data_IF_078996302122
#
_entry.id   IF_078996302122
#
_cell.length_a   1.000
_cell.length_b   1.000
_cell.length_c   1.000
_cell.angle_alpha   90.00
_cell.angle_beta   90.00
_cell.angle_gamma   90.00
#
_symmetry.space_group_name_H-M   'P 1'
#
loop_
_entity.id
_entity.type
_entity.pdbx_description
1 polymer ?
#
# COMPACT_ATOMS: atom_id res chain seq x y z
N UNK A 1 -6.48 -7.61 21.40
CA UNK A 1 -6.38 -9.06 21.09
C UNK A 1 -6.61 -9.51 19.61
N UNK A 2 -6.50 -8.91 18.67
CA UNK A 2 -6.64 -8.83 16.92
C UNK A 2 -4.96 -9.73 16.58
N UNK A 3 -4.33 -10.06 16.65
CA UNK A 3 -2.94 -10.22 16.45
C UNK A 3 -2.61 -11.39 15.57
N UNK A 4 -3.14 -11.78 15.12
CA UNK A 4 -2.98 -13.46 14.87
C UNK A 4 -4.00 -13.59 13.52
N UNK A 5 -4.35 -12.85 12.92
CA UNK A 5 -4.78 -12.95 11.11
C UNK A 5 -3.68 -12.73 10.43
N UNK A 6 -2.88 -12.08 10.14
CA UNK A 6 -1.63 -12.09 9.64
C UNK A 6 -0.64 -12.68 9.93
N UNK A 7 -0.16 -13.53 9.37
CA UNK A 7 1.31 -14.47 9.89
C UNK A 7 2.32 -13.58 9.90
N UNK A 8 3.06 -13.06 10.83
CA UNK A 8 4.43 -12.44 10.99
C UNK A 8 5.17 -12.65 10.24
N UNK A 9 4.95 -14.35 9.80
CA UNK A 9 6.39 -14.43 8.83
C UNK A 9 6.02 -14.07 7.15
N UNK A 10 4.63 -13.68 7.14
CA UNK A 10 4.41 -13.50 5.34
C UNK A 10 4.37 -11.75 5.64
N UNK A 11 4.23 -11.16 6.61
CA UNK A 11 4.67 -9.66 6.53
C UNK A 11 5.86 -9.27 6.69
N UNK A 12 6.60 -9.90 7.23
CA UNK A 12 8.24 -10.02 7.26
C UNK A 12 8.63 -10.68 5.75
N UNK A 13 8.01 -11.99 5.11
CA UNK A 13 8.91 -11.80 3.82
C UNK A 13 8.14 -11.20 2.74
N UNK A 14 7.37 -10.59 2.98
CA UNK A 14 6.87 -9.72 1.99
C UNK A 14 7.08 -8.32 2.12
N UNK A 15 7.12 -8.03 3.05
CA UNK A 15 7.02 -6.22 3.56
C UNK A 15 8.42 -5.78 4.53
N UNK A 16 9.41 -7.26 4.63
CA UNK A 16 10.14 -6.46 5.83
C UNK A 16 11.32 -5.62 5.42
N UNK A 17 12.33 -5.13 5.85
CA UNK A 17 13.61 -3.92 5.86
C UNK A 17 14.59 -4.44 5.05
N UNK A 18 14.70 -5.32 3.68
CA UNK A 18 15.52 -5.29 3.07
C UNK A 18 15.11 -6.07 1.57
N UNK A 19 13.58 -6.30 1.29
CA UNK A 19 12.84 -6.68 0.17
C UNK A 19 12.60 -5.74 -0.33
N UNK A 20 13.63 -5.56 -1.71
CA UNK A 20 13.08 -4.39 -2.95
C UNK A 20 11.96 -4.06 -3.55
N UNK A 21 11.05 -5.87 -3.06
CA UNK A 21 10.08 -5.71 -3.58
C UNK A 21 8.47 -5.30 -2.81
N UNK A 22 8.97 -4.77 -1.50
CA UNK A 22 8.02 -4.55 -0.12
C UNK A 22 7.07 -3.17 -0.75
N UNK A 23 7.28 -2.71 -1.38
CA UNK A 23 6.66 -1.00 -2.12
C UNK A 23 5.75 -1.60 -3.31
N UNK A 24 5.91 -2.28 -3.86
CA UNK A 24 5.12 -3.03 -5.14
C UNK A 24 3.84 -4.27 -4.65
N UNK A 25 4.79 -4.76 -3.61
CA UNK A 25 4.02 -5.52 -2.88
C UNK A 25 2.83 -4.84 -1.46
N UNK A 26 3.23 -3.89 -0.93
CA UNK A 26 2.33 -3.18 -0.46
C UNK A 26 1.13 -2.66 -1.06
N UNK A 27 1.36 -1.76 -2.19
CA UNK A 27 0.66 -1.24 -3.00
C UNK A 27 -0.73 -2.28 -3.58
N UNK A 28 -0.10 -3.39 -3.82
CA UNK A 28 -0.76 -4.80 -5.09
C UNK A 28 -1.68 -5.09 -3.33
N UNK A 29 -1.33 -5.32 -2.41
CA UNK A 29 -2.09 -5.77 -1.08
C UNK A 29 -3.05 -4.53 -0.94
N UNK A 30 -2.92 -3.37 -0.95
CA UNK A 30 -3.22 -2.02 -0.64
C UNK A 30 -5.10 -2.33 -1.72
N UNK A 31 -5.00 -2.17 -2.94
CA UNK A 31 -5.87 -2.35 -3.78
C UNK A 31 -7.34 -2.86 -3.28
N UNK A 32 -7.37 -3.82 -3.23
CA UNK A 32 -8.27 -4.62 -2.87
C UNK A 32 -8.97 -4.37 -1.25
N UNK A 33 -8.01 -3.84 -0.36
CA UNK A 33 -8.43 -3.13 1.06
C UNK A 33 -9.56 -2.16 0.63
N UNK A 34 -10.28 -2.31 1.33
CA UNK A 34 -11.23 -1.33 1.38
C UNK A 34 -11.61 -0.83 2.66
N UNK A 35 -11.01 -0.11 3.19
CA UNK A 35 -10.54 0.92 4.47
C UNK A 35 -10.47 1.92 4.59
N UNK A 36 -11.29 2.33 5.75
CA UNK A 36 -10.62 4.25 6.02
C UNK A 36 -9.53 4.28 6.49
N UNK A 37 -8.90 5.68 6.17
CA UNK A 37 -7.55 5.59 6.74
C UNK A 37 -7.70 5.57 8.72
N UNK A 38 -8.43 5.61 9.31
CA UNK A 38 -8.40 5.59 10.79
C UNK A 38 -7.97 3.93 10.80
N UNK A 39 -8.90 3.26 10.04
CA UNK A 39 -8.53 1.81 10.40
C UNK A 39 -7.06 1.15 9.59
N UNK A 40 -6.47 1.83 8.81
CA UNK A 40 -4.82 1.64 8.18
C UNK A 40 -3.88 1.95 9.20
N UNK A 41 -4.30 2.59 10.05
CA UNK A 41 -3.23 3.86 11.07
C UNK A 41 -2.57 2.41 12.18
N UNK A 42 -3.42 1.30 12.34
CA UNK A 42 -3.02 0.38 13.36
C UNK A 42 -2.24 -0.24 12.65
N UNK A 43 -2.59 -0.60 11.73
CA UNK A 43 -1.93 -1.71 10.49
C UNK A 43 -0.31 -1.00 10.32
N UNK A 44 -0.64 0.11 9.98
CA UNK A 44 0.41 0.83 9.24
C UNK A 44 1.44 0.82 10.57
N UNK A 45 1.26 1.21 11.79
CA UNK A 45 2.21 1.46 12.90
C UNK A 45 2.86 -0.50 13.20
N UNK A 46 1.66 -1.59 13.01
CA UNK A 46 2.28 -3.06 13.40
C UNK A 46 3.26 -3.22 12.28
N UNK A 47 3.41 -2.74 10.98
CA UNK A 47 4.17 -2.37 10.04
C UNK A 47 5.25 -2.15 10.41
N UNK A 48 5.25 -1.03 10.87
CA UNK A 48 6.65 -0.37 11.56
C UNK A 48 7.32 -1.25 12.50
N UNK A 49 6.38 -1.31 13.60
CA UNK A 49 7.48 -2.04 14.68
C UNK A 49 7.56 -3.75 14.16
N UNK A 50 6.78 -4.02 13.11
CA UNK A 50 7.46 -5.40 12.06
C UNK A 50 8.75 -5.33 11.39
N UNK A 51 9.58 -3.87 11.14
CA UNK A 51 10.84 -3.12 10.48
C UNK A 51 10.29 -3.77 8.63
N UNK A 52 9.22 -2.86 8.29
CA UNK A 52 8.92 -3.07 7.36
C UNK A 52 9.54 -1.17 6.79
N UNK A 53 9.95 -0.63 5.85
CA UNK A 53 10.41 0.15 5.34
C UNK A 53 9.37 1.31 5.33
N UNK A 54 9.44 2.90 5.60
CA UNK A 54 8.39 3.88 5.51
C UNK A 54 7.32 3.92 4.50
N UNK A 55 8.41 3.89 3.24
CA UNK A 55 7.81 4.07 1.78
C UNK A 55 7.01 2.54 1.63
N UNK A 56 7.43 2.02 2.00
CA UNK A 56 6.71 0.32 2.05
C UNK A 56 4.91 0.50 2.80
N UNK A 57 5.15 1.63 3.95
CA UNK A 57 4.12 1.31 4.75
C UNK A 57 3.25 2.35 3.94
N UNK A 58 3.45 3.71 3.09
CA UNK A 58 2.94 4.83 2.82
C UNK A 58 2.31 4.23 1.51
N UNK A 59 3.02 3.56 0.75
CA UNK A 59 2.41 2.82 -0.33
C UNK A 59 1.59 1.61 -0.55
N UNK A 60 1.26 1.28 0.75
CA UNK A 60 -0.02 0.50 1.17
C UNK A 60 -0.89 1.34 1.49
N UNK A 61 -0.89 2.53 2.24
CA UNK A 61 -1.98 3.70 2.95
C UNK A 61 -2.38 4.60 1.50
N UNK A 62 -1.54 4.67 0.66
CA UNK A 62 -1.96 5.07 -0.44
C UNK A 62 -3.20 4.31 -1.31
N UNK A 63 -2.60 3.51 -1.68
CA UNK A 63 -3.03 2.27 -2.41
C UNK A 63 -4.56 2.13 -1.69
N UNK A 64 -4.78 1.58 -0.51
CA UNK A 64 -6.06 1.22 0.05
C UNK A 64 -6.77 2.67 -0.25
N UNK A 65 -6.29 3.80 0.00
CA UNK A 65 -6.97 5.45 0.00
C UNK A 65 -7.44 5.64 -1.86
N UNK A 66 -6.47 5.37 -2.44
CA UNK A 66 -7.21 5.67 -3.98
C UNK A 66 -7.50 5.09 -4.70
N UNK A 67 -7.20 3.26 -4.76
CA UNK A 67 -7.54 2.50 -5.31
C UNK A 67 -8.17 1.35 -5.14
N UNK A 68 -9.64 1.48 -4.16
CA UNK A 68 -10.29 0.68 -2.93
C UNK A 68 -11.01 0.16 -4.19
N UNK A 69 -11.42 -1.11 -4.08
CA UNK A 69 -12.29 -2.27 -4.82
C UNK A 69 -13.75 -1.49 -5.26
N UNK A 70 -14.44 -1.33 -4.26
CA UNK A 70 -15.90 -0.32 -4.48
C UNK A 70 -15.83 1.05 -4.84
N UNK A 71 -14.58 2.14 -4.83
CA UNK A 71 -14.43 3.26 -5.54
C UNK A 71 -14.36 2.62 -6.77
N UNK A 72 -13.53 1.38 -7.49
CA UNK A 72 -13.09 1.22 -8.55
C UNK A 72 -14.53 0.43 -9.07
N UNK A 73 -15.18 -0.06 -8.55
CA UNK A 73 -16.75 -0.30 -9.38
C UNK A 73 -17.42 0.57 -9.27
N UNK A 74 -17.70 1.21 -8.84
CA UNK A 74 -18.44 2.87 -8.26
C UNK A 74 -18.01 3.89 -10.13
N UNK A 75 -16.37 4.04 -9.70
CA UNK A 75 -15.68 4.89 -11.22
C UNK A 75 -16.41 3.83 -12.58
N UNK A 76 -16.03 2.83 -12.57
CA UNK A 76 -16.85 1.83 -13.65
C UNK A 76 -17.58 1.92 -14.53
N UNK A 77 -18.91 2.41 -13.37
CA UNK A 77 -20.18 2.81 -13.96
C UNK A 77 -20.00 4.64 -14.55
N UNK A 78 -19.42 4.95 -14.17
CA UNK A 78 -19.51 6.36 -14.47
C UNK A 78 -18.57 6.74 -15.66
N UNK A 79 -17.41 5.79 -15.86
CA UNK A 79 -16.52 6.51 -16.66
C UNK A 79 -15.83 5.17 -17.59
N UNK A 80 -15.60 5.50 -18.70
CA UNK A 80 -15.48 4.35 -19.54
C UNK A 80 -13.92 3.12 -19.66
N UNK A 81 -14.25 1.87 -19.54
CA UNK A 81 -13.76 0.81 -18.80
C UNK A 81 -11.84 1.03 -19.26
N UNK A 82 -11.35 1.71 -20.53
CA UNK A 82 -10.26 2.23 -20.62
C UNK A 82 -9.49 2.95 -20.21
N UNK A 83 -10.39 4.05 -19.44
CA UNK A 83 -10.01 5.15 -18.91
C UNK A 83 -9.61 5.20 -17.59
N UNK A 84 -10.57 4.06 -17.12
CA UNK A 84 -10.32 3.59 -15.62
C UNK A 84 -8.89 2.64 -15.28
N UNK A 85 -8.77 1.92 -16.92
CA UNK A 85 -7.05 1.02 -16.72
C UNK A 85 -6.39 2.43 -16.77
N UNK A 86 -6.50 3.39 -17.27
CA UNK A 86 -5.40 4.68 -17.55
C UNK A 86 -5.20 5.09 -15.93
N UNK A 87 -6.40 5.34 -15.30
CA UNK A 87 -6.10 6.15 -14.02
C UNK A 87 -5.46 5.08 -13.07
N UNK A 88 -5.54 3.54 -13.01
CA UNK A 88 -5.30 2.67 -12.03
C UNK A 88 -3.99 2.57 -12.58
N UNK A 89 -3.47 2.63 -14.05
CA UNK A 89 -2.16 2.56 -14.17
C UNK A 89 -1.21 3.81 -13.66
N UNK A 90 -1.95 5.02 -13.34
CA UNK A 90 -0.78 6.16 -13.56
C UNK A 90 -0.99 6.45 -11.77
N UNK A 91 -2.07 6.01 -11.32
CA UNK A 91 -1.71 5.93 -9.45
C UNK A 91 -0.73 4.93 -9.23
N UNK A 92 -0.92 4.11 -9.92
CA UNK A 92 0.22 2.94 -9.08
C UNK A 92 1.54 3.18 -9.69
N UNK A 93 1.89 3.69 -10.99
CA UNK A 93 3.38 4.10 -10.76
C UNK A 93 3.88 4.66 -10.05
N UNK A 94 2.65 6.36 -9.47
CA UNK A 94 2.89 7.30 -8.73
C UNK A 94 3.39 6.89 -7.46
N UNK A 95 2.40 5.73 -6.99
CA UNK A 95 2.25 5.08 -5.54
C UNK A 95 3.50 4.45 -5.26
N UNK A 96 4.03 3.90 -6.51
CA UNK A 96 5.60 3.13 -6.68
C UNK A 96 6.54 3.75 -6.79
N UNK A 97 6.74 4.92 -7.38
CA UNK A 97 7.77 6.00 -7.73
C UNK A 97 8.01 6.57 -6.33
N UNK A 98 6.56 7.07 -5.49
CA UNK A 98 6.17 7.89 -4.30
C UNK A 98 7.57 7.05 -3.73
N UNK A 99 7.19 5.39 -3.05
CA UNK A 99 7.15 4.50 -2.32
C UNK A 99 8.93 4.13 -2.06
N UNK A 100 9.27 4.17 -3.35
CA UNK A 100 10.48 4.39 -3.54
C UNK A 100 11.77 4.88 -3.43
N UNK A 101 11.05 6.24 -3.50
CA UNK A 101 11.62 8.06 -3.10
C UNK A 101 11.96 7.77 -1.77
N UNK A 102 10.40 7.55 -0.69
CA UNK A 102 10.37 7.48 0.21
C UNK A 102 11.47 6.14 0.96
N UNK A 103 11.61 5.08 0.66
CA UNK A 103 12.69 3.91 0.60
C UNK A 103 14.04 4.71 1.13
N UNK A 104 14.34 5.35 -0.37
CA UNK A 104 15.72 5.92 -0.27
C UNK A 104 16.16 7.49 0.58
N UNK A 105 14.72 8.08 0.79
CA UNK A 105 15.01 9.05 1.65
C UNK A 105 14.94 8.66 3.11
N UNK A 106 14.82 7.16 3.35
CA UNK A 106 14.25 6.84 5.18
C UNK A 106 15.79 7.12 5.68
N UNK A 107 16.94 6.55 4.98
CA UNK A 107 18.14 7.13 5.66
C UNK A 107 18.23 8.85 6.15
N UNK A 108 17.53 9.37 5.73
CA UNK A 108 17.25 11.13 6.15
C UNK A 108 16.56 11.51 7.58
N UNK A 109 16.21 10.49 7.59
CA UNK A 109 14.69 10.75 8.21
C UNK A 109 14.74 9.84 10.00
N UNK A 110 15.97 9.00 9.85
CA UNK A 110 16.48 8.54 11.15
C UNK A 110 17.71 8.97 11.78
#
# INVERSE_FOLDING_TARGET
>A
MIHNWIPESWIRAVLGGRNPFGVILATILGIPMYADIFGVIPIAEALLYKGALLGTILSFMMAVTTLSLPSLIMLKKAIKPKLLGTFIAICTVGIIIVGYGFNLFQYLFI
#
